data_IF_664260942014
#
_entry.id   IF_664260942014
#
_cell.length_a   1.000
_cell.length_b   1.000
_cell.length_c   1.000
_cell.angle_alpha   90.00
_cell.angle_beta   90.00
_cell.angle_gamma   90.00
#
_symmetry.space_group_name_H-M   'P 1'
#
loop_
_entity.id
_entity.type
_entity.pdbx_description
1 polymer ?
#
# COMPACT_ATOMS: atom_id res chain seq x y z
N UNK A 1 3.03 -6.63 30.44
CA UNK A 1 1.70 -6.74 29.44
C UNK A 1 1.68 -5.91 28.99
N UNK A 2 1.44 -5.66 27.68
CA UNK A 2 1.25 -4.04 26.82
C UNK A 2 -0.29 -3.65 27.02
N UNK A 3 -0.75 -3.09 28.12
CA UNK A 3 -2.19 -3.03 27.86
C UNK A 3 -2.96 -2.42 27.16
N UNK A 4 -2.33 -2.32 25.76
CA UNK A 4 -3.54 -1.99 24.69
C UNK A 4 -4.19 -2.67 24.93
N UNK A 5 -5.67 -2.31 23.99
CA UNK A 5 -6.31 -3.13 23.33
C UNK A 5 -6.46 -2.83 21.63
N UNK A 6 -6.36 -3.82 21.43
CA UNK A 6 -7.44 -4.26 19.92
C UNK A 6 -8.58 -4.45 19.94
N UNK A 7 -9.42 -3.57 19.17
CA UNK A 7 -10.65 -3.31 18.59
C UNK A 7 -10.61 -3.95 17.34
N UNK A 8 -11.41 -4.75 16.93
CA UNK A 8 -11.53 -4.78 15.32
C UNK A 8 -12.89 -4.65 15.29
N UNK A 9 -13.25 -3.81 13.86
CA UNK A 9 -14.30 -3.16 13.34
C UNK A 9 -13.91 -3.06 11.78
N UNK A 10 -15.30 -3.07 11.30
CA UNK A 10 -15.68 -3.51 10.55
C UNK A 10 -16.30 -2.38 9.38
N UNK A 11 -15.65 -1.19 8.81
CA UNK A 11 -16.19 0.05 8.31
C UNK A 11 -16.03 -0.22 6.64
N UNK A 12 -17.49 0.47 5.96
CA UNK A 12 -17.57 0.20 4.59
C UNK A 12 -17.11 -1.02 4.11
N UNK A 13 -17.55 -2.21 4.36
CA UNK A 13 -16.58 -3.81 4.03
C UNK A 13 -15.49 -3.91 4.53
N UNK A 14 -14.83 -3.24 4.83
CA UNK A 14 -13.13 -3.45 5.11
C UNK A 14 -12.94 -3.44 6.59
N UNK A 15 -12.17 -4.33 7.14
CA UNK A 15 -11.80 -5.04 8.05
C UNK A 15 -10.92 -4.40 8.65
N UNK A 16 -10.70 -3.74 9.52
CA UNK A 16 -9.74 -3.02 10.75
C UNK A 16 -9.68 -3.37 11.94
N UNK A 17 -8.11 -3.03 12.48
CA UNK A 17 -8.23 -3.69 14.08
C UNK A 17 -8.02 -1.96 14.33
N UNK A 18 -8.31 -1.41 15.30
CA UNK A 18 -8.15 -0.11 15.63
C UNK A 18 -7.15 -0.59 17.24
N UNK A 19 -6.04 0.30 17.86
CA UNK A 19 -5.74 -0.02 18.82
C UNK A 19 -5.33 1.19 19.66
N UNK A 20 -6.16 1.02 21.20
CA UNK A 20 -6.72 1.76 21.85
C UNK A 20 -5.17 1.96 22.86
N UNK A 21 -5.36 3.02 23.50
CA UNK A 21 -4.98 2.87 25.20
C UNK A 21 -5.87 2.39 26.13
N UNK A 22 -5.39 2.20 27.29
CA UNK A 22 -6.07 1.77 28.34
C UNK A 22 -6.76 3.19 28.82
N UNK A 23 -6.11 4.54 28.52
CA UNK A 23 -6.81 5.96 28.48
C UNK A 23 -8.01 5.77 28.03
N UNK A 24 -8.43 4.85 26.75
CA UNK A 24 -9.09 5.45 25.67
C UNK A 24 -8.79 6.10 24.23
N UNK A 25 -7.68 6.41 24.22
CA UNK A 25 -7.21 6.98 23.26
C UNK A 25 -6.24 6.47 22.30
N UNK A 26 -7.00 6.49 21.16
CA UNK A 26 -6.68 5.57 20.04
C UNK A 26 -5.23 5.69 19.42
N UNK A 27 -3.92 4.92 19.56
CA UNK A 27 -2.90 5.33 18.84
C UNK A 27 -2.43 4.81 17.78
N UNK A 28 -3.16 3.93 17.19
CA UNK A 28 -2.72 3.41 15.66
C UNK A 28 -4.07 2.58 15.06
N UNK A 29 -3.96 2.33 14.04
CA UNK A 29 -5.00 1.06 13.46
C UNK A 29 -4.08 0.91 12.45
N UNK A 30 -4.79 -1.14 12.19
CA UNK A 30 -4.27 -1.58 11.35
C UNK A 30 -5.42 -2.10 9.86
N UNK A 31 -5.34 -1.68 9.06
CA UNK A 31 -5.64 -1.90 7.00
C UNK A 31 -5.88 -3.72 7.27
N UNK A 32 -6.32 -4.70 7.46
CA UNK A 32 -6.29 -5.81 6.72
C UNK A 32 -6.28 -6.21 5.60
N UNK A 33 -6.93 -5.44 4.76
CA UNK A 33 -7.18 -5.54 3.60
C UNK A 33 -6.08 -4.77 2.97
N UNK A 34 -5.49 -3.67 2.55
CA UNK A 34 -4.53 -3.01 2.69
C UNK A 34 -3.28 -3.88 3.22
N UNK A 35 -2.99 -4.30 4.11
CA UNK A 35 -2.14 -4.75 5.34
C UNK A 35 -1.10 -3.81 5.44
N UNK A 36 -1.90 -2.63 6.41
CA UNK A 36 -1.18 -1.34 6.48
C UNK A 36 -1.42 -1.14 7.90
N UNK A 37 0.08 -1.03 8.33
CA UNK A 37 -0.40 0.02 10.12
C UNK A 37 -0.11 1.77 10.26
N UNK A 38 -1.17 1.99 10.36
CA UNK A 38 -1.47 3.62 10.45
C UNK A 38 -0.99 3.95 11.96
N UNK A 39 0.31 4.46 12.41
CA UNK A 39 0.61 5.13 13.82
C UNK A 39 -0.08 6.47 13.81
N UNK A 40 -0.30 6.66 14.93
CA UNK A 40 -1.43 7.77 15.38
C UNK A 40 0.44 8.46 16.46
N UNK A 41 0.83 7.76 17.29
CA UNK A 41 1.52 7.82 18.03
C UNK A 41 3.26 6.82 17.79
N UNK A 42 3.77 7.84 17.65
CA UNK A 42 5.36 6.90 17.00
C UNK A 42 5.98 6.38 18.53
N UNK A 43 5.86 6.89 19.66
CA UNK A 43 6.24 6.64 20.86
C UNK A 43 5.89 5.08 21.24
N UNK A 44 4.65 4.88 21.06
CA UNK A 44 4.03 3.91 21.29
C UNK A 44 3.88 2.54 19.97
N UNK A 45 4.54 3.18 19.42
CA UNK A 45 5.51 2.07 17.72
C UNK A 45 5.30 0.92 18.07
N UNK A 46 6.06 0.27 19.29
CA UNK A 46 7.60 -1.10 19.90
C UNK A 46 6.23 -1.55 20.14
N UNK A 47 5.20 -1.33 21.18
CA UNK A 47 3.89 -1.70 22.22
C UNK A 47 2.41 -1.66 20.67
N UNK A 48 2.61 -1.08 19.62
CA UNK A 48 1.68 -1.28 18.82
C UNK A 48 1.95 -2.75 17.91
N UNK A 49 3.18 -2.39 17.86
CA UNK A 49 3.78 -3.62 16.54
C UNK A 49 3.66 -4.66 17.54
N UNK A 50 4.08 -4.76 18.79
CA UNK A 50 3.99 -6.29 19.95
C UNK A 50 2.66 -6.59 19.90
N UNK A 51 1.03 -5.90 19.93
CA UNK A 51 0.34 -6.19 20.40
C UNK A 51 -0.72 -6.56 18.73
N UNK A 52 0.03 -6.18 18.02
CA UNK A 52 -0.27 -6.41 16.52
C UNK A 52 0.06 -7.77 15.60
N UNK A 53 1.28 -8.43 16.02
CA UNK A 53 2.37 -9.26 15.45
C UNK A 53 1.07 -10.22 15.27
N UNK A 54 0.60 -10.78 16.66
CA UNK A 54 -0.46 -12.23 16.09
C UNK A 54 -2.01 -11.70 14.77
N UNK A 55 -1.83 -10.40 14.34
CA UNK A 55 -3.15 -10.23 13.59
C UNK A 55 -2.38 -9.84 12.46
N UNK A 56 -0.66 -9.89 12.48
CA UNK A 56 -0.45 -9.80 10.80
C UNK A 56 -0.60 -10.85 10.07
N UNK A 57 -0.95 -10.72 8.87
CA UNK A 57 -1.21 -12.01 8.02
C UNK A 57 -0.11 -11.82 6.85
N UNK A 58 0.97 -11.29 6.91
CA UNK A 58 1.46 -10.89 5.94
C UNK A 58 2.38 -9.99 5.86
N UNK A 59 3.40 -9.61 4.47
CA UNK A 59 4.05 -8.29 4.59
C UNK A 59 3.53 -6.83 5.24
N UNK A 60 3.60 -6.70 6.25
CA UNK A 60 2.58 -5.07 6.87
C UNK A 60 3.73 -4.24 6.50
N UNK A 61 3.36 -3.65 5.74
CA UNK A 61 4.01 -2.01 5.63
C UNK A 61 3.23 -1.19 6.64
N UNK A 62 4.50 -1.10 7.48
CA UNK A 62 4.78 0.26 8.91
C UNK A 62 5.68 0.69 8.40
N UNK A 63 5.02 2.39 8.82
CA UNK A 63 5.63 3.58 7.99
C UNK A 63 4.74 4.88 7.77
N UNK A 64 5.55 5.56 7.73
CA UNK A 64 4.73 7.24 7.32
C UNK A 64 4.42 6.97 5.81
N UNK A 65 3.61 7.73 5.35
CA UNK A 65 3.16 7.12 3.88
C UNK A 65 4.08 6.59 3.12
N UNK A 66 4.69 6.06 2.47
CA UNK A 66 5.16 5.39 1.09
C UNK A 66 4.09 5.89 0.42
N UNK A 67 4.83 7.11 -0.52
CA UNK A 67 4.64 7.69 -1.95
C UNK A 67 4.41 6.44 -3.04
N UNK A 68 4.06 6.32 -3.31
CA UNK A 68 3.34 5.23 -4.95
C UNK A 68 4.73 5.22 -5.21
N UNK A 69 5.18 3.73 -5.28
CA UNK A 69 6.35 3.57 -6.14
C UNK A 69 6.21 4.38 -7.69
N UNK A 70 7.20 5.03 -7.91
CA UNK A 70 7.14 5.66 -9.34
C UNK A 70 6.63 4.51 -10.69
N UNK A 71 5.75 4.72 -11.49
CA UNK A 71 5.63 3.97 -12.35
C UNK A 71 6.84 3.98 -12.91
N UNK A 72 7.31 2.77 -12.98
CA UNK A 72 9.57 2.29 -13.85
C UNK A 72 8.78 1.63 -14.74
N UNK A 73 7.88 2.30 -15.80
CA UNK A 73 8.34 1.33 -17.05
C UNK A 73 9.42 2.34 -18.03
N UNK A 74 10.78 1.90 -17.94
CA UNK A 74 11.49 2.91 -18.30
C UNK A 74 11.17 3.20 -19.85
N UNK A 75 11.61 4.11 -20.31
CA UNK A 75 11.72 4.72 -21.65
C UNK A 75 11.96 4.17 -22.72
N UNK A 76 10.61 3.45 -23.57
CA UNK A 76 11.11 3.36 -24.90
C UNK A 76 11.37 4.90 -25.76
N UNK A 77 12.66 5.05 -26.41
CA UNK A 77 12.96 6.12 -27.07
C UNK A 77 11.80 6.12 -28.53
N UNK A 78 11.29 7.32 -28.12
CA UNK A 78 10.67 7.89 -29.62
C UNK A 78 11.40 7.48 -30.56
N UNK A 79 11.36 6.58 -31.52
CA UNK A 79 12.29 6.08 -33.17
C UNK A 79 10.91 6.67 -33.99
N UNK A 80 10.90 7.33 -34.84
CA UNK A 80 9.96 8.21 -35.74
C UNK A 80 9.73 6.60 -36.76
N UNK A 81 8.60 6.67 -37.31
CA UNK A 81 7.60 6.42 -39.11
C UNK A 81 8.93 5.30 -39.68
N UNK A 82 8.67 4.75 -40.17
CA UNK A 82 8.98 4.12 -40.68
C UNK A 82 8.09 3.57 -41.73
N UNK A 83 7.85 4.08 -42.94
CA UNK A 83 7.08 3.94 -44.18
C UNK A 83 7.48 3.01 -44.89
N UNK A 84 7.06 1.17 -44.72
CA UNK A 84 7.23 0.26 -45.56
C UNK A 84 5.83 -0.07 -45.73
N UNK A 85 4.93 0.68 -46.60
CA UNK A 85 4.09 0.05 -47.60
C UNK A 85 4.77 -0.97 -48.78
N UNK A 86 4.99 -1.80 -48.90
CA UNK A 86 5.41 -2.34 -50.51
C UNK A 86 3.92 -2.57 -51.13
N UNK A 87 3.69 -1.48 -52.02
CA UNK A 87 3.09 -1.27 -53.04
C UNK A 87 3.96 -1.81 -54.32
N UNK A 88 3.59 -2.57 -55.55
CA UNK A 88 4.01 -3.03 -56.39
C UNK A 88 2.86 -2.76 -57.31
N UNK A 89 3.22 -2.59 -58.55
CA UNK A 89 3.56 -1.86 -59.85
C UNK A 89 3.16 -1.35 -60.36
N UNK A 90 3.04 0.10 -60.79
CA UNK A 90 3.09 1.15 -61.85
C UNK A 90 3.33 1.08 -63.10
N UNK A 91 3.23 0.30 -63.91
CA UNK A 91 3.47 0.35 -65.76
C UNK A 91 3.56 1.65 -65.97
N UNK A 92 4.68 2.04 -67.09
CA UNK A 92 3.83 3.38 -67.65
C UNK A 92 4.32 2.37 -69.38
N UNK A 93 3.63 2.84 -70.25
CA UNK A 93 3.59 2.48 -71.36
C UNK A 93 4.92 3.98 -72.10
#
# INVERSE_FOLDING_TARGET
MSGLRVVPGRRGGRDRLYVCRPDGSRIAWYDRAAGRVDLLVEDERDRVLDVLKPFLTGPVAVGPPRSPPPPNSPGSPCTPMTTSRPTGPVRRC
#
